data_IF_785957573448
#
_entry.id   IF_785957573448
#
_cell.length_a   1.000
_cell.length_b   1.000
_cell.length_c   1.000
_cell.angle_alpha   90.00
_cell.angle_beta   90.00
_cell.angle_gamma   90.00
#
_symmetry.space_group_name_H-M   'P 1'
#
loop_
_entity.id
_entity.type
_entity.pdbx_description
1 polymer ?
#
# COMPACT_ATOMS: atom_id res chain seq x y z
N UNK A 1 51.53 6.37 5.53
CA UNK A 1 49.92 6.56 5.11
C UNK A 1 50.04 8.29 5.59
N UNK A 2 49.87 9.12 5.01
CA UNK A 2 49.42 10.57 5.36
C UNK A 2 48.18 10.65 6.13
N UNK A 3 48.33 11.78 7.03
CA UNK A 3 47.22 11.94 7.70
C UNK A 3 46.01 12.34 7.11
N UNK A 4 45.99 12.80 5.97
CA UNK A 4 45.06 13.00 5.14
C UNK A 4 43.77 11.60 4.98
N UNK A 5 44.78 10.86 4.70
CA UNK A 5 44.08 9.59 4.08
C UNK A 5 43.50 8.67 4.97
N UNK A 6 44.16 8.69 6.41
CA UNK A 6 43.76 8.55 7.41
C UNK A 6 42.55 8.91 7.66
N UNK A 7 42.07 9.99 7.61
CA UNK A 7 40.93 10.71 7.82
C UNK A 7 40.03 10.45 7.20
N UNK A 8 40.57 10.77 5.81
CA UNK A 8 39.42 9.92 4.50
C UNK A 8 38.85 8.71 5.25
N UNK A 9 39.83 7.35 5.33
CA UNK A 9 39.73 5.95 5.60
C UNK A 9 38.60 6.20 6.56
N UNK A 10 38.97 6.74 7.89
CA UNK A 10 38.08 6.76 9.08
C UNK A 10 36.78 7.53 8.61
N UNK A 11 36.34 8.45 8.18
CA UNK A 11 34.91 9.36 7.39
C UNK A 11 34.09 7.62 6.60
N UNK A 12 35.00 7.32 5.87
CA UNK A 12 34.48 6.33 4.67
C UNK A 12 33.62 5.19 5.75
N UNK A 13 34.58 4.68 6.74
CA UNK A 13 34.46 3.52 7.28
C UNK A 13 33.07 3.81 8.65
N UNK A 14 32.98 5.35 9.24
CA UNK A 14 31.96 6.01 9.77
C UNK A 14 30.88 5.70 9.06
N UNK A 15 30.51 6.18 8.24
CA UNK A 15 29.90 6.37 6.64
C UNK A 15 29.21 4.76 6.49
N UNK A 16 29.96 3.45 6.17
CA UNK A 16 29.61 2.62 5.90
C UNK A 16 28.67 1.92 6.94
N UNK A 17 29.72 2.21 8.09
CA UNK A 17 28.89 2.07 9.28
C UNK A 17 27.43 2.52 9.69
N UNK A 18 27.07 3.61 9.70
CA UNK A 18 25.83 4.49 9.50
C UNK A 18 24.84 4.04 8.41
N UNK A 19 25.54 3.59 7.46
CA UNK A 19 24.33 3.29 6.17
C UNK A 19 23.84 1.62 6.44
N UNK A 20 25.11 0.65 7.31
CA UNK A 20 24.57 -0.33 7.69
C UNK A 20 23.50 -0.42 9.20
N UNK A 21 23.53 0.63 9.60
CA UNK A 21 22.45 0.50 11.10
C UNK A 21 21.16 1.35 10.37
N UNK A 22 21.39 2.42 9.40
CA UNK A 22 20.40 2.77 9.11
C UNK A 22 19.19 1.63 8.57
N UNK A 23 19.87 0.60 7.62
CA UNK A 23 19.65 -0.48 6.63
C UNK A 23 18.92 -1.69 7.75
N UNK A 24 19.41 -1.64 9.14
CA UNK A 24 19.27 -2.54 9.90
C UNK A 24 18.25 -2.41 10.72
N UNK A 25 17.94 -0.89 11.12
CA UNK A 25 16.60 -0.33 11.56
C UNK A 25 15.63 -0.38 10.91
N UNK A 26 15.63 -0.05 9.32
CA UNK A 26 14.37 0.00 8.65
C UNK A 26 14.00 -1.57 8.34
N UNK A 27 15.27 -2.48 8.44
CA UNK A 27 14.74 -4.22 8.13
C UNK A 27 13.73 -4.48 9.61
N UNK A 28 14.07 -3.92 10.30
CA UNK A 28 13.17 -4.16 11.94
C UNK A 28 11.64 -3.55 12.08
N UNK A 29 11.52 -2.22 11.32
CA UNK A 29 10.56 -1.71 11.22
C UNK A 29 9.45 -1.95 10.00
N UNK A 30 10.21 -3.12 9.30
CA UNK A 30 9.51 -3.89 8.58
C UNK A 30 8.63 -5.55 8.91
N UNK A 31 9.94 -5.45 9.68
CA UNK A 31 9.21 -6.98 10.59
C UNK A 31 8.39 -6.75 11.31
N UNK A 32 8.30 -5.58 12.12
CA UNK A 32 7.29 -4.94 13.12
C UNK A 32 6.32 -5.10 12.20
N UNK A 33 6.22 -4.06 10.74
CA UNK A 33 4.98 -3.72 10.25
C UNK A 33 3.97 -4.59 9.29
N UNK A 34 5.43 -5.97 9.60
CA UNK A 34 4.35 -7.59 8.46
C UNK A 34 3.46 -8.07 9.88
N UNK A 35 3.77 -7.85 11.13
CA UNK A 35 2.88 -8.21 12.22
C UNK A 35 1.89 -7.36 12.14
N UNK A 36 1.43 -6.40 11.98
CA UNK A 36 0.01 -5.35 12.45
C UNK A 36 -0.43 -5.41 10.96
N UNK A 37 0.03 -5.64 10.18
CA UNK A 37 -1.02 -5.66 8.69
C UNK A 37 -1.16 -6.55 8.73
N UNK A 38 -3.12 -6.87 8.22
CA UNK A 38 -3.52 -8.07 7.78
C UNK A 38 -2.92 -8.68 6.23
N UNK A 39 -1.63 -8.97 6.12
CA UNK A 39 -1.18 -9.70 5.12
C UNK A 39 -2.00 -11.16 4.88
N UNK A 40 -2.33 -11.57 4.16
CA UNK A 40 -2.70 -13.11 3.99
C UNK A 40 -1.64 -14.32 4.20
N UNK A 41 -1.23 -15.37 4.75
CA UNK A 41 -0.40 -16.31 4.99
C UNK A 41 1.15 -15.74 4.90
N UNK A 42 1.84 -16.55 5.70
CA UNK A 42 3.26 -16.68 5.57
C UNK A 42 4.07 -16.72 4.11
N UNK A 43 3.72 -17.87 3.73
CA UNK A 43 3.59 -17.87 1.97
C UNK A 43 3.31 -16.97 1.08
N UNK A 44 2.38 -15.91 1.03
CA UNK A 44 2.54 -14.80 0.40
C UNK A 44 3.46 -13.80 0.58
N UNK A 45 3.88 -13.68 2.13
CA UNK A 45 4.12 -12.90 3.00
C UNK A 45 5.86 -12.89 2.15
N UNK A 46 6.18 -14.46 2.09
CA UNK A 46 7.81 -14.16 1.52
C UNK A 46 8.31 -13.06 0.42
N UNK A 47 7.45 -13.16 -0.36
CA UNK A 47 7.31 -12.23 -1.62
C UNK A 47 7.36 -11.17 -1.47
N UNK A 48 6.27 -10.11 -0.73
CA UNK A 48 5.74 -8.91 -0.73
C UNK A 48 6.64 -7.61 -0.70
N UNK A 49 6.80 -7.33 -2.10
CA UNK A 49 7.61 -6.19 -1.48
C UNK A 49 7.14 -5.14 -1.13
N UNK A 50 8.63 -4.31 -0.29
CA UNK A 50 8.43 -3.21 0.89
C UNK A 50 7.25 -1.73 0.61
N UNK A 51 7.41 -1.83 -1.10
CA UNK A 51 6.12 -0.92 -1.25
C UNK A 51 5.18 -1.23 -1.26
N UNK A 52 4.16 -2.35 -1.03
CA UNK A 52 2.83 -3.10 -0.87
C UNK A 52 2.93 -3.24 0.29
N UNK A 53 3.79 -3.35 0.99
CA UNK A 53 3.53 -3.45 2.66
C UNK A 53 3.56 -2.00 3.07
N UNK A 54 4.24 -0.95 2.83
CA UNK A 54 3.67 0.34 3.03
C UNK A 54 2.60 0.48 2.46
N UNK A 55 2.11 0.87 1.13
CA UNK A 55 0.61 0.70 0.80
C UNK A 55 -0.53 0.59 1.51
N UNK A 56 0.20 -0.90 1.75
CA UNK A 56 -1.09 -1.45 2.45
C UNK A 56 -1.37 -0.93 4.03
N UNK A 57 -0.14 -0.44 4.72
CA UNK A 57 0.04 0.11 6.07
C UNK A 57 -0.72 1.42 5.83
N UNK A 58 -0.14 2.35 4.80
CA UNK A 58 -0.58 3.39 4.46
C UNK A 58 -2.34 3.73 4.24
N UNK A 59 -2.74 3.18 3.50
CA UNK A 59 -4.27 2.44 3.13
C UNK A 59 -5.43 2.43 4.25
N UNK A 60 -5.01 1.34 5.63
CA UNK A 60 -5.11 0.99 6.68
C UNK A 60 -5.22 1.80 7.51
N UNK A 61 -4.26 2.90 7.73
CA UNK A 61 -4.19 4.21 8.39
C UNK A 61 -5.20 4.90 8.03
N UNK A 62 -5.39 5.38 6.84
CA UNK A 62 -6.74 6.36 5.98
C UNK A 62 -7.70 5.92 6.32
N UNK A 63 -8.48 4.73 5.93
CA UNK A 63 -9.22 3.99 6.12
C UNK A 63 -10.02 3.64 7.54
N UNK A 64 -9.10 3.77 8.73
CA UNK A 64 -9.47 3.87 10.26
C UNK A 64 -9.61 5.26 10.66
N UNK A 65 -8.86 6.41 10.11
CA UNK A 65 -9.45 7.76 10.19
C UNK A 65 -10.88 7.96 9.88
N UNK A 66 -11.42 7.75 8.25
CA UNK A 66 -12.53 7.90 7.74
C UNK A 66 -13.43 7.13 8.57
N UNK A 67 -13.15 5.41 9.04
CA UNK A 67 -13.78 5.06 9.95
C UNK A 67 -14.68 5.68 11.52
N UNK A 68 -13.03 6.27 12.13
CA UNK A 68 -13.71 6.78 13.41
C UNK A 68 -13.98 8.10 13.09
N UNK A 69 -13.87 8.65 12.61
CA UNK A 69 -14.61 9.89 12.00
C UNK A 69 -15.83 9.82 11.70
N UNK A 70 -16.55 8.78 11.30
CA UNK A 70 -18.11 8.22 11.29
C UNK A 70 -18.37 7.40 12.20
N UNK A 71 -17.48 7.35 13.06
CA UNK A 71 -18.40 6.64 14.61
C UNK A 71 -18.53 7.79 15.69
N UNK A 72 -17.38 9.31 14.83
CA UNK A 72 -17.72 10.00 16.26
C UNK A 72 -19.08 11.01 15.77
N UNK A 73 -19.27 10.69 14.78
CA UNK A 73 -20.44 11.54 13.96
C UNK A 73 -21.55 10.59 14.11
N UNK A 74 -22.67 11.16 15.33
CA UNK A 74 -23.82 10.45 15.60
C UNK A 74 -24.79 9.96 14.20
N UNK A 75 -25.19 8.69 13.89
CA UNK A 75 -25.93 8.13 12.70
C UNK A 75 -26.88 8.60 12.14
N UNK A 76 -27.11 9.98 11.80
CA UNK A 76 -27.87 10.72 10.78
C UNK A 76 -27.83 10.03 9.53
N UNK A 77 -28.73 10.12 9.46
CA UNK A 77 -28.96 9.82 7.66
C UNK A 77 -28.24 10.13 6.26
N UNK A 78 -27.24 11.18 6.50
CA UNK A 78 -26.55 11.99 6.06
C UNK A 78 -24.80 11.06 5.55
N UNK A 79 -25.30 10.02 6.36
CA UNK A 79 -24.01 9.13 6.46
C UNK A 79 -23.48 7.96 5.20
N UNK A 80 -24.38 7.63 4.73
CA UNK A 80 -24.95 7.09 3.66
C UNK A 80 -23.83 7.12 2.25
N UNK A 81 -23.44 8.47 2.31
CA UNK A 81 -22.71 9.24 1.17
C UNK A 81 -20.75 8.84 1.66
N UNK A 82 -20.60 8.61 3.13
CA UNK A 82 -18.93 8.88 3.28
C UNK A 82 -18.49 7.13 2.95
N UNK A 83 -19.37 6.62 2.59
CA UNK A 83 -18.71 4.97 1.91
C UNK A 83 -19.28 4.74 0.70
N UNK A 84 -19.31 5.76 0.01
CA UNK A 84 -19.25 5.88 -1.31
C UNK A 84 -18.19 5.42 -1.73
N UNK A 85 -18.23 4.66 -3.09
CA UNK A 85 -16.77 4.28 -4.01
C UNK A 85 -15.84 5.15 -4.27
N UNK A 86 -15.97 6.41 -4.10
CA UNK A 86 -14.95 7.59 -4.61
C UNK A 86 -14.87 7.45 -3.31
N UNK A 87 -15.60 7.70 -2.03
CA UNK A 87 -14.45 8.50 -0.96
C UNK A 87 -13.41 7.07 -0.40
N UNK A 88 -14.29 5.88 -1.00
CA UNK A 88 -13.11 4.74 -0.59
C UNK A 88 -12.05 4.76 -1.10
N UNK A 89 -12.18 4.79 -3.07
CA UNK A 89 -10.70 4.59 -3.65
C UNK A 89 -10.12 5.64 -3.51
N UNK A 90 -10.58 7.41 -3.15
CA UNK A 90 -9.80 7.92 -2.30
C UNK A 90 -8.75 7.94 -1.34
N UNK A 91 -9.62 7.18 -0.47
CA UNK A 91 -8.61 6.42 1.19
C UNK A 91 -7.99 5.26 0.55
N UNK A 92 -7.99 4.39 -0.49
CA UNK A 92 -7.11 3.53 -1.30
C UNK A 92 -5.70 3.75 -1.83
N UNK A 93 -6.17 4.81 -2.38
CA UNK A 93 -5.27 5.63 -3.70
C UNK A 93 -4.82 4.40 -4.50
N UNK A 94 -5.59 3.31 -5.03
CA UNK A 94 -5.78 1.64 -5.41
C UNK A 94 -7.32 1.92 -6.22
N UNK A 95 -7.09 0.86 -6.08
CA UNK A 95 -8.63 0.09 -7.13
C UNK A 95 -9.27 -0.92 -5.75
N UNK A 96 -10.67 -0.75 -5.73
CA UNK A 96 -11.58 -1.99 -5.09
C UNK A 96 -11.75 -3.03 -6.11
N UNK A 97 -11.78 -3.92 -5.44
CA UNK A 97 -12.13 -5.20 -6.48
C UNK A 97 -13.10 -5.83 -5.16
N UNK A 98 -14.23 -6.35 -5.67
CA UNK A 98 -15.54 -6.94 -4.96
C UNK A 98 -15.07 -8.63 -5.26
N UNK A 99 -15.16 -9.44 -4.54
CA UNK A 99 -14.60 -10.55 -4.44
C UNK A 99 -15.70 -11.70 -4.00
N UNK A 100 -16.07 -12.78 -4.11
CA UNK A 100 -16.98 -13.60 -3.62
C UNK A 100 -16.12 -14.80 -2.62
N UNK A 101 -16.56 -15.92 -2.22
CA UNK A 101 -15.90 -16.86 -1.36
C UNK A 101 -15.12 -17.84 -1.99
N UNK A 102 -15.26 -17.79 -3.37
CA UNK A 102 -14.62 -18.95 -4.36
C UNK A 102 -13.34 -18.41 -4.83
N UNK A 103 -13.14 -16.76 -4.55
CA UNK A 103 -12.25 -15.98 -5.42
C UNK A 103 -12.60 -15.15 -6.86
N UNK A 104 -14.04 -15.18 -7.01
CA UNK A 104 -14.40 -14.59 -7.94
C UNK A 104 -14.51 -13.60 -8.03
N UNK A 105 -14.31 -12.84 -9.42
CA UNK A 105 -13.83 -10.93 -8.85
C UNK A 105 -15.49 -10.71 -9.74
N UNK A 106 -16.34 -10.24 -8.61
CA UNK A 106 -17.20 -9.86 -9.28
C UNK A 106 -17.59 -8.47 -9.51
N UNK A 107 -16.57 -7.64 -9.07
CA UNK A 107 -16.68 -6.12 -9.80
C UNK A 107 -15.19 -5.61 -9.50
N UNK A 108 -14.80 -4.73 -10.29
CA UNK A 108 -13.65 -3.99 -10.08
C UNK A 108 -13.68 -2.61 -10.34
N UNK A 109 -13.32 -2.13 -9.55
CA UNK A 109 -13.81 -0.48 -10.11
C UNK A 109 -12.42 -0.13 -11.13
N UNK A 110 -12.62 1.06 -11.86
CA UNK A 110 -12.03 1.86 -13.32
C UNK A 110 -10.34 1.67 -13.14
N UNK A 111 -10.57 2.50 -11.86
CA UNK A 111 -8.99 2.65 -11.92
C UNK A 111 -7.80 1.48 -11.71
N UNK A 112 -8.65 0.45 -11.54
CA UNK A 112 -7.51 -0.92 -11.73
C UNK A 112 -6.74 -1.14 -13.01
N UNK A 113 -7.41 -0.11 -14.28
CA UNK A 113 -6.30 0.22 -15.24
C UNK A 113 -5.34 0.46 -15.44
N UNK A 114 -4.99 1.69 -14.05
CA UNK A 114 -3.82 2.66 -14.02
C UNK A 114 -3.10 1.92 -12.98
N UNK A 115 -3.76 1.09 -12.16
CA UNK A 115 -2.71 0.52 -11.07
C UNK A 115 -2.04 -1.04 -10.85
N UNK A 116 -2.51 -1.56 -12.76
CA UNK A 116 -2.40 -3.02 -13.25
C UNK A 116 -1.71 -2.66 -14.53
N UNK A 117 -1.59 -1.46 -14.97
CA UNK A 117 -0.71 -1.26 -16.65
C UNK A 117 -1.77 -1.63 -17.68
N UNK A 118 -3.72 -1.87 -16.98
CA UNK A 118 -4.09 -2.36 -18.38
C UNK A 118 -4.47 -1.29 -19.28
N UNK A 119 -4.47 -0.05 -19.33
CA UNK A 119 -4.10 1.10 -20.47
C UNK A 119 -3.44 0.66 -21.19
N UNK A 120 -2.49 -0.45 -21.86
CA UNK A 120 -2.15 -1.14 -22.90
C UNK A 120 -3.14 -2.01 -23.88
N UNK A 121 -3.91 -2.41 -22.95
CA UNK A 121 -4.79 -3.06 -23.50
C UNK A 121 -5.98 -2.10 -24.66
N UNK A 122 -5.29 -2.43 -26.01
CA UNK A 122 -6.14 -1.29 -26.33
C UNK A 122 -7.28 -0.99 -26.10
N UNK A 123 -8.31 -0.51 -27.28
CA UNK A 123 -9.94 0.24 -27.34
C UNK A 123 -10.89 -1.00 -27.10
N UNK A 124 -10.45 -2.42 -27.54
CA UNK A 124 -11.64 -3.78 -27.18
C UNK A 124 -11.54 -3.62 -25.67
N UNK A 125 -10.83 -3.35 -24.78
CA UNK A 125 -11.52 -3.62 -23.38
C UNK A 125 -12.63 -2.32 -23.15
N UNK A 126 -12.64 -1.46 -23.18
CA UNK A 126 -13.68 -0.12 -23.09
C UNK A 126 -15.01 -0.58 -23.71
N UNK A 127 -15.29 -1.08 -25.15
CA UNK A 127 -15.80 -1.49 -25.78
C UNK A 127 -16.53 -2.89 -25.17
N UNK A 128 -16.26 -3.59 -24.50
CA UNK A 128 -16.21 -5.04 -23.39
C UNK A 128 -17.36 -4.76 -21.94
N UNK A 129 -16.50 -3.09 -21.33
CA UNK A 129 -17.23 -3.29 -20.41
C UNK A 129 -18.47 -2.38 -20.78
N UNK A 130 -18.79 -1.25 -21.99
CA UNK A 130 -20.01 -0.82 -22.31
C UNK A 130 -20.62 -1.28 -22.73
N UNK A 131 -21.05 -2.96 -23.12
CA UNK A 131 -21.73 -3.98 -23.38
C UNK A 131 -22.60 -4.77 -21.79
N UNK A 132 -21.84 -4.70 -20.81
CA UNK A 132 -22.94 -5.25 -19.74
C UNK A 132 -23.71 -3.96 -19.09
#
# INVERSE_FOLDING_TARGET
>A
MSSGQRNLDRRRESSRFAARDRRGKEADIFTDLKVVIPIVDEATVTHVDRIAILRVALTLCRLRKVATKFLKTNLTEEHRCLWSETTLLECLDGFLAIVDLDGIILYVSESVSIYLGLTQMGDDFRESISTL
#
